data_IF_223995949629
#
_entry.id   IF_223995949629
#
_cell.length_a   1.000
_cell.length_b   1.000
_cell.length_c   1.000
_cell.angle_alpha   90.00
_cell.angle_beta   90.00
_cell.angle_gamma   90.00
#
_symmetry.space_group_name_H-M   'P 1'
#
loop_
_entity.id
_entity.type
_entity.pdbx_description
1 polymer ?
#
# COMPACT_ATOMS: atom_id res chain seq x y z
N UNK A 1 12.71 12.18 18.28
CA UNK A 1 11.22 11.99 17.48
C UNK A 1 11.66 13.24 16.88
N UNK A 2 11.15 12.99 15.66
CA UNK A 2 11.22 13.33 14.58
C UNK A 2 9.95 13.99 13.91
N UNK A 3 9.93 15.42 13.19
CA UNK A 3 8.50 15.63 12.74
C UNK A 3 9.23 16.56 11.49
N UNK A 4 8.14 15.57 10.19
CA UNK A 4 8.29 15.93 9.29
C UNK A 4 6.76 16.44 8.48
N UNK A 5 7.17 16.81 6.98
CA UNK A 5 5.92 16.95 6.19
C UNK A 5 6.28 16.20 5.35
N UNK A 6 5.02 15.41 4.55
CA UNK A 6 5.21 14.78 3.51
C UNK A 6 3.85 14.98 2.77
N UNK A 7 4.51 14.83 1.58
CA UNK A 7 2.80 15.08 0.66
C UNK A 7 2.79 13.64 -0.41
N UNK A 8 1.23 13.45 -0.43
CA UNK A 8 0.96 12.62 -0.89
C UNK A 8 -0.36 12.39 -1.65
N UNK A 9 -0.29 12.56 -2.86
CA UNK A 9 -1.78 12.92 -3.91
C UNK A 9 -2.15 14.22 -3.70
N UNK A 10 -1.36 14.90 -3.57
CA UNK A 10 -1.80 16.52 -3.73
C UNK A 10 -1.83 16.87 -2.10
N UNK A 11 -1.71 16.20 -1.11
CA UNK A 11 -2.27 16.78 0.24
C UNK A 11 -0.94 16.59 0.70
N UNK A 12 -0.91 16.88 2.21
CA UNK A 12 0.72 17.61 3.02
C UNK A 12 -0.10 16.94 4.74
N UNK A 13 1.13 15.79 4.99
CA UNK A 13 0.60 15.07 6.35
C UNK A 13 1.89 16.05 7.34
N UNK A 14 1.24 16.31 8.16
CA UNK A 14 2.39 16.09 9.48
C UNK A 14 2.74 15.20 10.11
N UNK A 15 3.81 14.25 10.02
CA UNK A 15 4.72 13.35 10.91
C UNK A 15 5.43 13.27 11.52
N UNK A 16 4.89 12.33 12.95
CA UNK A 16 6.03 12.48 14.03
C UNK A 16 6.84 10.59 14.13
N UNK A 17 7.89 10.15 14.02
CA UNK A 17 8.67 9.24 13.92
C UNK A 17 9.61 9.35 14.45
N UNK A 18 9.77 8.15 14.77
CA UNK A 18 11.43 7.77 15.32
C UNK A 18 12.44 7.63 14.43
N UNK A 19 11.81 7.42 13.59
CA UNK A 19 13.14 6.59 12.20
C UNK A 19 13.69 7.88 11.21
N UNK A 20 14.66 8.22 10.93
CA UNK A 20 15.20 9.09 10.08
C UNK A 20 14.01 9.81 8.69
N UNK A 21 14.39 11.20 8.88
CA UNK A 21 13.03 11.81 8.19
C UNK A 21 12.87 11.40 6.42
N UNK A 22 14.76 10.52 6.16
CA UNK A 22 14.51 10.09 4.72
C UNK A 22 13.75 9.11 4.39
N UNK A 23 13.97 8.60 5.60
CA UNK A 23 13.35 6.86 5.71
C UNK A 23 11.99 7.19 5.19
N UNK A 24 11.14 7.64 6.24
CA UNK A 24 9.66 8.45 6.06
C UNK A 24 9.59 9.26 4.51
N UNK A 25 10.41 9.96 3.69
CA UNK A 25 10.11 10.61 2.68
C UNK A 25 9.72 9.41 1.68
N UNK A 26 11.00 8.70 1.98
CA UNK A 26 11.16 7.86 0.80
C UNK A 26 9.75 6.90 0.49
N UNK A 27 9.48 6.28 1.93
CA UNK A 27 8.13 5.66 2.19
C UNK A 27 6.82 6.20 1.35
N UNK A 28 6.92 7.56 1.68
CA UNK A 28 6.09 8.67 1.08
C UNK A 28 5.82 8.67 -0.19
N UNK A 29 7.05 8.98 -1.06
CA UNK A 29 7.30 8.92 -2.39
C UNK A 29 7.09 7.90 -3.21
N UNK A 30 7.39 6.88 -2.74
CA UNK A 30 6.71 4.98 -2.91
C UNK A 30 5.44 5.16 -3.31
N UNK A 31 4.62 5.46 -1.54
CA UNK A 31 3.38 5.04 -1.91
C UNK A 31 2.57 6.40 -2.72
N UNK A 32 2.62 7.30 -2.78
CA UNK A 32 2.05 9.00 -3.62
C UNK A 32 2.22 8.03 -5.41
N UNK A 33 3.28 7.04 -5.53
CA UNK A 33 3.19 6.64 -6.77
C UNK A 33 2.36 5.30 -7.43
N UNK A 34 2.65 4.64 -5.95
CA UNK A 34 1.87 3.62 -6.02
C UNK A 34 -0.13 4.07 -6.19
N UNK A 35 -0.21 4.67 -5.35
CA UNK A 35 -1.59 5.03 -5.38
C UNK A 35 -2.25 5.31 -6.65
N UNK A 36 -1.10 6.87 -7.10
CA UNK A 36 -1.56 7.22 -8.47
C UNK A 36 -1.62 6.19 -9.87
N UNK A 37 -0.56 5.40 -9.37
CA UNK A 37 -0.44 3.92 -10.82
C UNK A 37 -1.70 3.49 -10.46
N UNK A 38 -2.18 3.04 -9.57
CA UNK A 38 -3.56 2.42 -9.56
C UNK A 38 -5.24 3.38 -9.88
N UNK A 39 -4.90 4.71 -9.46
CA UNK A 39 -6.01 5.67 -10.39
C UNK A 39 -5.92 5.92 -11.25
N UNK A 40 -4.69 5.66 -12.13
CA UNK A 40 -4.26 5.63 -13.25
C UNK A 40 -5.15 4.33 -13.97
N UNK A 41 -4.76 3.46 -13.37
CA UNK A 41 -4.72 2.32 -13.90
C UNK A 41 -6.40 1.84 -14.01
N UNK A 42 -7.26 2.35 -12.94
CA UNK A 42 -8.59 2.22 -12.43
C UNK A 42 -9.25 3.07 -11.92
N UNK A 43 -9.33 4.24 -13.03
CA UNK A 43 -10.18 5.67 -13.00
C UNK A 43 -11.12 5.41 -11.75
N UNK A 44 -11.81 4.33 -11.87
CA UNK A 44 -13.65 4.64 -11.03
C UNK A 44 -13.08 4.17 -9.43
N UNK A 45 -11.80 3.83 -9.46
CA UNK A 45 -10.93 3.43 -7.73
C UNK A 45 -11.46 4.81 -7.01
N UNK A 46 -11.11 5.94 -7.44
CA UNK A 46 -10.72 6.83 -6.85
C UNK A 46 -9.86 6.91 -5.90
N UNK A 47 -9.01 7.76 -5.35
CA UNK A 47 -7.82 8.09 -4.37
C UNK A 47 -7.97 7.25 -3.54
N UNK A 48 -9.38 7.11 -2.33
CA UNK A 48 -9.46 6.90 -0.90
C UNK A 48 -9.11 5.24 -1.05
N UNK A 49 -10.00 4.52 -2.64
CA UNK A 49 -10.08 3.46 -2.78
C UNK A 49 -8.49 2.68 -3.01
N UNK A 50 -7.64 3.50 -4.02
CA UNK A 50 -6.38 3.00 -4.47
C UNK A 50 -5.77 2.92 -2.89
N UNK A 51 -5.70 4.35 -2.02
CA UNK A 51 -5.17 4.14 -0.44
C UNK A 51 -5.30 2.42 -0.12
N UNK A 52 -6.50 2.33 -0.13
CA UNK A 52 -6.92 1.16 0.58
C UNK A 52 -5.90 -0.17 0.22
N UNK A 53 -5.94 -0.08 -0.97
CA UNK A 53 -5.54 -1.25 -2.01
C UNK A 53 -3.78 -0.97 -1.79
N UNK A 54 -3.39 0.11 -1.24
CA UNK A 54 -1.89 -0.08 -1.37
C UNK A 54 -1.50 -0.41 -0.29
N UNK A 55 -2.52 0.45 0.94
CA UNK A 55 -2.50 -0.51 2.47
C UNK A 55 -2.49 -1.91 2.54
N UNK A 56 -3.24 -2.48 1.71
CA UNK A 56 -3.10 -4.26 2.17
C UNK A 56 -2.22 -4.69 1.41
N UNK A 57 -2.08 -4.57 0.30
CA UNK A 57 -0.86 -4.97 -0.11
C UNK A 57 0.47 -4.78 0.35
N UNK A 58 0.89 -3.53 1.50
CA UNK A 58 1.68 -3.43 2.49
C UNK A 58 2.16 -4.55 2.76
N UNK A 59 0.51 -4.52 3.88
CA UNK A 59 0.50 -5.39 5.04
C UNK A 59 0.68 -6.73 4.41
N UNK A 60 0.36 -7.03 3.05
CA UNK A 60 0.67 -8.50 2.54
C UNK A 60 2.17 -8.62 2.77
N UNK A 61 2.59 -7.80 2.20
CA UNK A 61 4.07 -8.07 2.27
C UNK A 61 5.04 -7.87 3.49
N UNK A 62 4.38 -7.33 4.45
CA UNK A 62 4.94 -7.24 6.12
C UNK A 62 4.68 -8.69 6.29
N UNK A 63 3.19 -9.03 6.02
CA UNK A 63 3.23 -11.06 6.80
C UNK A 63 4.06 -11.83 6.23
N UNK A 64 4.37 -11.34 5.10
CA UNK A 64 5.09 -12.75 4.05
C UNK A 64 6.48 -12.72 4.91
N UNK A 65 7.42 -11.36 4.86
CA UNK A 65 8.57 -11.04 5.93
C UNK A 65 8.45 -11.80 6.66
N UNK A 66 7.10 -11.66 7.41
CA UNK A 66 7.59 -11.96 9.02
C UNK A 66 7.22 -13.21 9.38
N UNK A 67 6.62 -14.31 8.48
CA UNK A 67 6.35 -15.47 7.93
C UNK A 67 7.54 -16.73 7.53
N UNK A 68 8.20 -15.63 6.61
CA UNK A 68 9.14 -16.43 5.93
C UNK A 68 8.76 -16.59 4.89
N UNK A 69 8.97 -17.38 3.62
CA UNK A 69 8.52 -16.96 2.00
C UNK A 69 8.03 -18.45 1.64
N UNK A 70 7.48 -18.98 3.05
CA UNK A 70 7.17 -20.22 1.79
C UNK A 70 5.86 -20.38 1.70
N UNK A 71 4.96 -19.93 1.74
CA UNK A 71 3.55 -20.08 1.21
C UNK A 71 3.06 -18.90 0.58
N UNK A 72 4.17 -18.03 -0.38
CA UNK A 72 3.62 -16.16 -0.60
C UNK A 72 2.51 -16.74 -1.59
N UNK A 73 2.57 -17.74 -2.59
CA UNK A 73 1.75 -18.01 -3.64
C UNK A 73 0.06 -18.15 -2.95
N UNK A 74 0.43 -19.39 -1.65
CA UNK A 74 -1.35 -19.48 -1.33
C UNK A 74 -1.44 -18.13 -0.27
N UNK A 75 -0.67 -17.38 0.16
CA UNK A 75 -1.31 -16.27 1.23
C UNK A 75 -1.53 -15.61 0.05
N UNK A 76 -1.43 -14.98 -0.97
CA UNK A 76 -1.80 -13.64 -2.02
C UNK A 76 -2.86 -14.44 -2.55
N UNK A 77 -3.22 -15.45 -2.83
CA UNK A 77 -4.44 -16.05 -3.18
C UNK A 77 -5.74 -16.27 -2.18
N UNK A 78 -5.17 -16.56 -0.77
CA UNK A 78 -6.50 -16.25 0.03
C UNK A 78 -6.34 -14.79 0.04
N UNK A 79 -5.56 -14.30 0.30
CA UNK A 79 -5.87 -12.30 0.59
C UNK A 79 -6.86 -12.07 -0.83
N UNK A 80 -6.69 -12.58 -2.22
CA UNK A 80 -7.18 -11.62 -3.03
C UNK A 80 -8.37 -12.45 -2.89
N UNK A 81 -8.78 -13.31 -2.24
CA UNK A 81 -10.30 -14.19 -2.60
C UNK A 81 -11.03 -13.50 -1.64
N UNK A 82 -10.19 -13.23 -0.50
CA UNK A 82 -11.32 -12.85 0.64
C UNK A 82 -12.00 -11.71 0.24
N UNK A 83 -10.95 -10.22 -0.71
CA UNK A 83 -11.62 -9.44 -0.91
C UNK A 83 -12.26 -9.04 -2.28
N UNK A 84 -12.52 -10.92 -2.79
CA UNK A 84 -13.30 -10.87 -3.59
C UNK A 84 -12.63 -10.10 -5.00
N UNK A 85 -11.61 -9.89 -5.09
CA UNK A 85 -10.67 -9.47 -6.55
C UNK A 85 -10.83 -10.96 -7.34
N UNK A 86 -10.12 -11.70 -6.70
CA UNK A 86 -9.87 -13.45 -7.13
C UNK A 86 -11.03 -14.22 -8.00
N UNK A 87 -12.20 -14.05 -7.02
CA UNK A 87 -13.29 -14.32 -7.12
C UNK A 87 -14.01 -13.61 -8.78
N UNK A 88 -13.65 -12.65 -8.66
CA UNK A 88 -14.43 -11.27 -9.69
C UNK A 88 -13.60 -12.25 -11.13
N UNK A 89 -12.07 -12.36 -11.38
CA UNK A 89 -11.75 -12.48 -12.24
C UNK A 89 -11.93 -14.25 -12.66
N UNK A 90 -12.41 -14.81 -11.62
CA UNK A 90 -12.57 -16.32 -12.33
C UNK A 90 -14.12 -16.33 -12.75
N UNK A 91 -14.96 -15.67 -12.50
CA UNK A 91 -16.19 -15.36 -13.01
C UNK A 91 -16.15 -14.94 -14.58
#
# INVERSE_FOLDING_TARGET
MNKLKVSVCGRTYSITTDNEPEFVVEIAEKLDKNINALVKQYPSLGIQSSAVFCALEAYEEKKKAEEGMDNIRGQVKEYLDEIGMLRDARD
#
